data_IF_216304585025
#
_entry.id   IF_216304585025
#
_cell.length_a   1.000
_cell.length_b   1.000
_cell.length_c   1.000
_cell.angle_alpha   90.00
_cell.angle_beta   90.00
_cell.angle_gamma   90.00
#
_symmetry.space_group_name_H-M   'P 1'
#
loop_
_entity.id
_entity.type
_entity.pdbx_description
1 polymer ?
#
# COMPACT_ATOMS: atom_id res chain seq x y z
N UNK A 1 21.71 -9.87 1.49
CA UNK A 1 20.72 -9.05 0.58
C UNK A 1 19.39 -9.01 1.02
N UNK A 2 19.02 -9.32 2.14
CA UNK A 2 17.46 -9.34 2.89
C UNK A 2 16.53 -7.70 2.70
N UNK A 3 17.19 -6.38 2.72
CA UNK A 3 16.37 -5.65 2.11
C UNK A 3 15.42 -5.50 1.16
N UNK A 4 16.61 -5.43 -0.09
CA UNK A 4 16.15 -5.27 -1.58
C UNK A 4 14.96 -6.52 -1.86
N UNK A 5 15.19 -7.61 -1.27
CA UNK A 5 14.34 -8.72 -1.66
C UNK A 5 13.19 -8.79 -0.75
N UNK A 6 13.25 -8.20 -0.21
CA UNK A 6 11.85 -7.70 0.70
C UNK A 6 10.93 -6.58 0.20
N UNK A 7 11.57 -5.19 -0.46
CA UNK A 7 11.32 -4.19 -1.22
C UNK A 7 10.84 -4.73 -2.29
N UNK A 8 11.18 -5.40 -3.02
CA UNK A 8 10.99 -6.60 -4.17
C UNK A 8 9.58 -6.91 -3.83
N UNK A 9 9.83 -7.54 -2.93
CA UNK A 9 7.85 -8.28 -2.48
C UNK A 9 7.18 -7.31 -2.36
N UNK A 10 7.46 -6.49 -1.54
CA UNK A 10 6.32 -5.23 -0.94
C UNK A 10 5.75 -4.90 -2.10
N UNK A 11 6.73 -3.95 -3.29
CA UNK A 11 5.98 -3.59 -4.67
C UNK A 11 5.53 -4.30 -5.31
N UNK A 12 5.78 -5.67 -5.36
CA UNK A 12 5.02 -6.94 -6.29
C UNK A 12 3.35 -7.08 -5.23
N UNK A 13 3.58 -6.90 -4.27
CA UNK A 13 2.53 -7.08 -3.62
C UNK A 13 1.44 -5.43 -3.40
N UNK A 14 1.97 -4.69 -3.53
CA UNK A 14 1.69 -3.42 -3.58
C UNK A 14 0.80 -3.11 -4.92
N UNK A 15 1.55 -3.98 -5.93
CA UNK A 15 0.50 -3.54 -7.56
C UNK A 15 -0.38 -4.34 -7.51
N UNK A 16 -0.59 -5.17 -6.91
CA UNK A 16 -1.68 -6.40 -6.75
C UNK A 16 -3.13 -5.33 -6.06
N UNK A 17 -2.34 -4.70 -5.10
CA UNK A 17 -3.57 -3.82 -4.31
C UNK A 17 -4.42 -2.55 -4.99
N UNK A 18 -3.45 -1.99 -5.49
CA UNK A 18 -3.84 -0.99 -6.43
C UNK A 18 -4.63 -1.43 -7.75
N UNK A 19 -4.13 -2.61 -8.48
CA UNK A 19 -5.45 -2.59 -9.58
C UNK A 19 -6.62 -3.18 -8.63
N UNK A 20 -6.05 -4.34 -7.32
CA UNK A 20 -7.70 -4.61 -7.08
C UNK A 20 -8.66 -3.46 -6.44
N UNK A 21 -7.64 -2.14 -5.81
CA UNK A 21 -8.89 -0.70 -5.33
C UNK A 21 -8.94 -0.57 -7.06
N UNK A 22 -8.18 -0.11 -7.91
CA UNK A 22 -9.11 0.49 -9.05
C UNK A 22 -10.11 -0.61 -9.86
N UNK A 23 -10.10 -1.61 -9.74
CA UNK A 23 -11.07 -2.89 -9.75
C UNK A 23 -12.27 -2.41 -8.96
N UNK A 24 -12.21 -2.70 -7.87
CA UNK A 24 -13.13 -1.82 -6.70
C UNK A 24 -13.75 -0.82 -7.01
N UNK A 25 -13.04 0.38 -7.46
CA UNK A 25 -13.18 1.44 -6.98
C UNK A 25 -13.93 2.27 -8.56
N UNK A 26 -13.96 1.65 -9.59
CA UNK A 26 -14.21 2.09 -10.58
C UNK A 26 -15.45 3.35 -10.92
N UNK A 27 -16.28 3.13 -10.26
CA UNK A 27 -17.51 3.60 -10.19
C UNK A 27 -17.67 4.78 -9.44
N UNK A 28 -16.99 4.89 -8.37
CA UNK A 28 -16.55 5.81 -6.89
C UNK A 28 -16.29 7.38 -7.83
N UNK A 29 -17.52 8.30 -7.88
CA UNK A 29 -17.26 9.60 -7.94
C UNK A 29 -15.77 10.00 -7.35
N UNK A 30 -14.95 11.00 -8.12
CA UNK A 30 -13.88 11.54 -6.93
C UNK A 30 -12.71 10.71 -6.28
N UNK A 31 -12.46 9.11 -6.54
CA UNK A 31 -11.93 8.44 -6.68
C UNK A 31 -10.09 8.58 -7.27
N UNK A 32 -9.33 8.44 -6.68
CA UNK A 32 -8.40 8.18 -7.55
C UNK A 32 -7.28 7.10 -6.52
N UNK A 33 -7.24 6.08 -7.69
CA UNK A 33 -5.90 4.96 -7.11
C UNK A 33 -4.45 5.16 -7.20
N UNK A 34 -4.75 4.67 -5.89
CA UNK A 34 -2.69 5.18 -5.13
C UNK A 34 -2.73 6.53 -4.76
N UNK A 35 -4.02 7.01 -4.53
CA UNK A 35 -3.53 8.55 -3.61
C UNK A 35 -3.17 8.34 -2.52
N UNK A 36 -1.53 8.98 -1.97
CA UNK A 36 -1.36 8.97 -0.75
C UNK A 36 -2.12 10.11 -0.11
N UNK A 37 -2.68 9.36 1.35
CA UNK A 37 -3.13 9.85 2.74
C UNK A 37 -2.84 10.84 3.03
N UNK A 38 -1.24 10.64 3.09
CA UNK A 38 -0.58 11.59 3.98
C UNK A 38 0.12 12.98 3.14
N UNK A 39 0.02 14.51 3.75
CA UNK A 39 0.35 15.57 2.82
C UNK A 39 1.69 15.95 2.96
N UNK A 40 2.87 14.87 3.48
CA UNK A 40 4.12 15.25 3.72
C UNK A 40 4.71 15.06 2.35
N UNK A 41 4.27 14.34 1.46
CA UNK A 41 5.22 13.74 -0.06
C UNK A 41 5.64 12.92 0.12
N UNK A 42 6.26 12.10 1.73
CA UNK A 42 6.98 11.44 2.25
C UNK A 42 6.14 9.96 2.03
N UNK A 43 6.94 9.04 1.29
CA UNK A 43 6.28 7.33 1.49
C UNK A 43 6.39 7.06 3.10
N UNK A 44 5.53 5.93 3.24
CA UNK A 44 5.31 5.87 4.23
C UNK A 44 4.72 4.21 4.63
N UNK A 45 5.30 3.32 5.05
CA UNK A 45 4.61 1.57 4.96
C UNK A 45 3.18 1.43 5.44
N UNK A 46 2.44 1.22 4.87
CA UNK A 46 0.72 0.90 5.01
C UNK A 46 1.02 0.60 6.35
N UNK A 47 -0.09 1.01 7.34
CA UNK A 47 -0.61 0.58 8.59
C UNK A 47 -1.44 -0.70 8.83
N UNK A 48 -1.28 -1.89 9.84
CA UNK A 48 -1.79 -2.79 9.66
C UNK A 48 -2.97 -2.66 10.89
N UNK A 49 -2.84 -1.46 11.68
CA UNK A 49 -3.70 -1.19 12.48
C UNK A 49 -3.52 -2.09 14.40
N UNK A 50 -2.77 -3.06 14.10
CA UNK A 50 -2.20 -3.77 15.06
C UNK A 50 -0.52 -2.76 15.66
N UNK A 51 -0.71 -2.55 17.20
CA UNK A 51 0.99 -2.61 17.76
C UNK A 51 1.23 -3.82 17.47
N UNK A 52 2.55 -3.75 16.90
CA UNK A 52 3.84 -4.95 16.99
C UNK A 52 3.20 -6.16 16.24
N UNK A 53 2.71 -6.28 15.30
CA UNK A 53 1.86 -7.36 14.89
C UNK A 53 3.21 -8.61 14.40
N UNK A 54 4.24 -7.88 14.60
CA UNK A 54 5.76 -9.02 14.21
C UNK A 54 5.60 -9.61 15.14
N UNK A 55 5.36 -9.18 16.80
CA UNK A 55 5.55 -10.30 18.00
C UNK A 55 4.69 -10.83 18.51
N UNK A 56 4.59 -11.64 18.42
CA UNK A 56 3.15 -12.88 18.86
C UNK A 56 3.35 -12.96 20.40
#
# INVERSE_FOLDING_TARGET
MLQAEEDERFVQEWKKYLEEEARIMKDVPGWKVGESVYHSGKWMPPATGELRPDVW
#
